data_IF_793890873287
#
_entry.id   IF_793890873287
#
_cell.length_a   1.000
_cell.length_b   1.000
_cell.length_c   1.000
_cell.angle_alpha   90.00
_cell.angle_beta   90.00
_cell.angle_gamma   90.00
#
_symmetry.space_group_name_H-M   'P 1'
#
loop_
_entity.id
_entity.type
_entity.pdbx_description
1 polymer ?
#
# COMPACT_ATOMS: atom_id res chain seq x y z
N UNK A 1 -3.00 1.98 -1.56
CA UNK A 1 -2.03 3.26 -0.91
C UNK A 1 -2.03 3.95 0.32
N UNK A 2 -2.87 4.79 0.49
CA UNK A 2 -2.82 5.48 1.74
C UNK A 2 -2.78 4.32 3.63
N UNK A 3 -3.85 3.87 2.96
CA UNK A 3 -3.94 2.61 4.15
C UNK A 3 -3.03 1.75 4.48
N UNK A 4 -1.69 1.49 3.25
CA UNK A 4 -0.77 0.23 3.44
C UNK A 4 -0.18 0.40 4.74
N UNK A 5 0.31 -0.94 4.89
CA UNK A 5 0.84 -1.44 6.14
C UNK A 5 1.81 -2.11 6.10
N UNK A 6 2.36 -2.59 5.10
CA UNK A 6 3.43 -3.31 4.44
C UNK A 6 3.56 -3.65 3.11
N UNK A 7 4.82 -4.03 2.87
CA UNK A 7 5.33 -4.35 1.62
C UNK A 7 5.62 -5.74 1.27
N UNK A 8 4.66 -6.54 0.48
CA UNK A 8 5.36 -8.11 0.74
C UNK A 8 5.85 -8.49 -0.38
N UNK A 9 7.03 -9.39 -0.68
CA UNK A 9 7.56 -10.27 -1.60
C UNK A 9 7.40 -11.72 -1.29
N UNK A 10 7.89 -12.23 -2.45
CA UNK A 10 7.90 -13.68 -2.67
C UNK A 10 9.02 -14.23 -1.97
N UNK A 11 9.08 -15.14 -0.84
CA UNK A 11 10.39 -15.59 -0.13
C UNK A 11 11.47 -16.03 -1.00
N UNK A 12 11.05 -16.43 -2.35
CA UNK A 12 12.18 -17.18 -3.55
C UNK A 12 12.26 -16.23 -4.36
N UNK A 13 12.23 -14.91 -4.37
CA UNK A 13 12.60 -13.79 -4.96
C UNK A 13 13.55 -12.93 -4.53
N UNK A 14 14.89 -13.71 -5.38
CA UNK A 14 16.19 -13.39 -5.25
C UNK A 14 16.31 -11.98 -5.36
N UNK A 15 15.64 -11.49 -6.20
CA UNK A 15 15.28 -9.76 -7.13
C UNK A 15 15.51 -8.77 -5.15
N UNK A 16 14.59 -9.20 -4.37
CA UNK A 16 14.23 -8.29 -3.21
C UNK A 16 14.80 -9.06 -1.96
N UNK A 17 15.48 -9.67 -1.87
CA UNK A 17 16.42 -10.58 -0.83
C UNK A 17 16.79 -9.77 0.18
N UNK A 18 17.62 -8.81 -0.32
CA UNK A 18 18.94 -7.81 0.41
C UNK A 18 17.64 -6.45 1.08
N UNK A 19 16.46 -6.70 0.66
CA UNK A 19 15.32 -5.62 0.95
C UNK A 19 14.53 -5.84 2.25
N UNK A 20 14.24 -7.42 2.53
CA UNK A 20 13.57 -8.24 3.92
C UNK A 20 13.72 -7.86 4.73
N UNK A 21 13.08 -6.98 5.71
CA UNK A 21 13.28 -6.94 6.83
C UNK A 21 13.50 -5.49 6.97
N UNK A 22 13.59 -4.73 6.15
CA UNK A 22 14.10 -3.09 6.14
C UNK A 22 12.26 -2.74 5.80
N UNK A 23 12.90 -1.09 5.93
CA UNK A 23 11.50 -0.19 5.48
C UNK A 23 11.36 0.44 4.68
N UNK A 24 10.24 0.76 4.08
CA UNK A 24 9.72 2.16 3.24
C UNK A 24 9.39 3.39 3.36
N UNK A 25 9.52 4.38 2.87
CA UNK A 25 8.57 5.35 3.52
C UNK A 25 7.45 5.52 2.30
N UNK A 26 6.10 5.52 2.84
CA UNK A 26 5.22 4.94 1.71
C UNK A 26 4.57 6.74 1.64
N UNK A 27 4.51 6.84 -0.07
CA UNK A 27 4.36 8.33 -0.31
C UNK A 27 2.86 8.84 0.39
N UNK A 28 3.39 10.18 0.38
CA UNK A 28 2.14 11.35 0.72
C UNK A 28 1.98 10.85 2.16
N UNK A 29 1.92 9.79 2.88
CA UNK A 29 1.51 9.77 4.08
C UNK A 29 2.97 9.71 4.92
N UNK A 30 4.06 9.71 4.44
CA UNK A 30 5.43 9.42 4.70
C UNK A 30 5.32 8.25 5.90
N UNK A 31 4.82 7.42 6.12
CA UNK A 31 4.69 6.49 6.82
C UNK A 31 5.69 5.43 6.71
N UNK A 32 6.51 4.91 7.54
CA UNK A 32 7.12 3.99 7.63
C UNK A 32 6.50 2.41 7.94
N UNK A 33 7.10 1.55 6.50
CA UNK A 33 6.34 0.79 6.58
C UNK A 33 7.41 -0.55 6.13
N UNK A 34 7.44 -2.09 6.54
CA UNK A 34 8.11 -3.10 6.83
C UNK A 34 8.07 -3.75 5.40
N UNK A 35 9.69 -4.04 4.49
CA UNK A 35 9.17 -5.31 3.68
C UNK A 35 9.40 -6.28 4.61
N UNK A 36 8.66 -7.66 4.05
CA UNK A 36 8.38 -9.09 4.77
C UNK A 36 8.41 -9.94 3.27
N UNK A 37 8.48 -10.97 3.82
CA UNK A 37 8.55 -12.24 2.71
C UNK A 37 7.05 -12.56 2.94
N UNK A 38 6.20 -12.93 2.18
CA UNK A 38 4.87 -14.25 1.74
C UNK A 38 4.94 -14.76 1.18
N UNK A 39 4.68 -15.90 1.03
CA UNK A 39 4.33 -17.44 0.18
C UNK A 39 3.21 -17.02 -0.90
N UNK A 40 2.14 -15.84 -0.37
CA UNK A 40 1.03 -15.76 -1.07
C UNK A 40 1.37 -14.73 -2.29
N UNK A 41 2.16 -14.48 -2.30
CA UNK A 41 2.85 -13.48 -3.24
C UNK A 41 3.57 -13.63 -4.47
N UNK A 42 2.92 -13.53 -6.05
CA UNK A 42 3.02 -14.19 -7.32
C UNK A 42 4.26 -13.31 -7.88
N UNK A 43 5.53 -14.01 -8.09
CA UNK A 43 6.58 -13.37 -8.38
C UNK A 43 6.48 -12.87 -9.46
N UNK A 44 5.66 -13.21 -10.90
CA UNK A 44 5.41 -12.98 -12.34
C UNK A 44 3.93 -11.90 -11.84
N UNK A 45 3.72 -11.27 -11.08
CA UNK A 45 2.55 -10.96 -11.30
C UNK A 45 2.94 -9.25 -11.04
N UNK A 46 2.65 -8.52 -12.18
CA UNK A 46 3.12 -6.91 -11.98
C UNK A 46 4.77 -6.90 -11.45
N UNK A 47 5.30 -6.04 -10.45
CA UNK A 47 7.02 -6.44 -9.91
C UNK A 47 6.93 -7.30 -9.38
N UNK A 48 6.52 -7.87 -8.88
CA UNK A 48 6.51 -9.23 -7.83
C UNK A 48 6.81 -9.01 -6.34
N UNK A 49 6.28 -6.83 -5.97
CA UNK A 49 6.13 -6.62 -4.86
C UNK A 49 4.68 -6.10 -4.61
N UNK A 50 4.25 -6.90 -3.45
CA UNK A 50 2.52 -6.37 -2.90
C UNK A 50 2.59 -5.43 -1.86
N UNK A 51 1.86 -4.24 -2.47
CA UNK A 51 1.47 -3.16 -1.40
C UNK A 51 0.38 -3.82 0.00
N UNK A 52 0.28 -3.85 0.67
CA UNK A 52 -0.66 -4.86 1.34
C UNK A 52 -1.31 -3.42 2.52
N UNK A 53 -2.57 -3.85 2.17
CA UNK A 53 -3.69 -3.17 2.85
C UNK A 53 -4.47 -3.95 3.58
N UNK A 54 -4.64 -4.22 5.22
CA UNK A 54 -5.30 -5.24 5.52
C UNK A 54 -6.27 -4.77 5.61
N UNK A 55 -7.21 -3.45 5.86
CA UNK A 55 -8.60 -3.08 6.13
C UNK A 55 -9.02 -3.19 5.20
N UNK A 56 -8.41 -3.52 3.61
CA UNK A 56 -9.89 -3.12 2.54
C UNK A 56 -9.13 -3.76 1.12
N UNK A 57 -8.30 -5.25 1.23
CA UNK A 57 -8.41 -6.22 0.80
C UNK A 57 -8.22 -7.66 1.50
N UNK A 58 -9.31 -8.61 1.04
CA UNK A 58 -9.57 -10.33 1.96
C UNK A 58 -8.03 -10.78 1.92
N UNK A 59 -7.15 -10.62 0.77
CA UNK A 59 -5.78 -11.81 1.49
C UNK A 59 -5.33 -11.19 1.84
N UNK A 60 -5.12 -9.61 1.57
CA UNK A 60 -4.06 -8.51 2.83
C UNK A 60 -4.65 -8.66 3.95
N UNK A 61 -5.57 -8.93 4.02
CA UNK A 61 -6.29 -9.16 5.53
C UNK A 61 -5.37 -10.38 6.40
N UNK A 62 -5.60 -11.34 5.46
CA UNK A 62 -4.69 -13.10 6.02
C UNK A 62 -3.87 -12.67 6.07
N UNK A 63 -2.75 -11.88 5.23
CA UNK A 63 -1.39 -12.03 5.52
C UNK A 63 -1.07 -10.70 6.28
N UNK A 64 -1.75 -9.61 6.51
CA UNK A 64 -1.91 -9.04 7.54
C UNK A 64 -1.71 -9.71 9.30
N UNK A 65 -2.39 -10.42 9.24
CA UNK A 65 -3.04 -11.49 10.47
C UNK A 65 -1.56 -12.31 10.81
N UNK A 66 -0.99 -12.78 9.43
CA UNK A 66 0.27 -13.96 9.70
C UNK A 66 1.50 -12.73 9.78
N UNK A 67 1.37 -11.53 9.57
CA UNK A 67 3.13 -11.04 10.04
C UNK A 67 2.32 -9.61 11.09
N UNK A 68 1.50 -10.03 11.72
CA UNK A 68 0.78 -9.14 12.94
C UNK A 68 1.19 -7.29 12.23
N UNK A 69 0.60 -7.16 10.88
CA UNK A 69 0.38 -5.66 10.67
C UNK A 69 -0.93 -4.68 11.16
N UNK A 70 -0.72 -3.51 11.13
CA UNK A 70 -1.55 -2.55 11.51
C UNK A 70 -2.75 -2.55 10.39
N UNK A 71 -4.15 -2.75 11.05
CA UNK A 71 -5.41 -2.53 10.29
C UNK A 71 -6.14 -1.45 10.52
N UNK A 72 -5.35 -0.19 9.26
CA UNK A 72 -6.07 1.34 9.46
C UNK A 72 -7.52 1.19 7.98
N UNK A 73 -8.34 1.21 8.55
CA UNK A 73 -9.23 2.06 8.00
C UNK A 73 -9.24 3.16 7.79
N UNK A 74 -9.28 3.86 6.15
CA UNK A 74 -9.16 4.96 5.90
C UNK A 74 -10.53 5.49 5.52
N UNK A 75 -11.68 4.75 5.46
CA UNK A 75 -12.70 5.60 4.64
C UNK A 75 -14.02 5.44 5.63
N UNK A 76 -14.74 5.83 5.87
CA UNK A 76 -15.76 6.35 6.43
C UNK A 76 -16.80 5.06 5.82
N UNK A 77 -18.08 5.08 6.27
CA UNK A 77 -19.20 3.76 5.69
C UNK A 77 -20.08 4.07 4.61
N UNK A 78 -19.42 6.11 4.06
CA UNK A 78 -19.92 6.07 2.44
C UNK A 78 -19.28 6.69 1.60
N UNK A 79 -17.62 5.66 2.04
CA UNK A 79 -16.35 6.21 1.18
C UNK A 79 -15.65 7.05 1.17
N UNK A 80 -16.26 8.47 1.72
CA UNK A 80 -14.98 9.37 1.74
C UNK A 80 -13.72 9.19 2.95
N UNK A 81 -13.23 9.39 2.46
CA UNK A 81 -11.84 9.24 3.03
C UNK A 81 -11.63 10.55 5.22
N UNK A 82 -11.47 9.41 5.81
CA UNK A 82 -11.50 9.92 7.36
C UNK A 82 -10.30 10.51 7.77
N UNK A 83 -9.60 10.42 9.12
CA UNK A 83 -9.07 10.92 9.87
C UNK A 83 -7.55 10.44 9.63
N UNK A 84 -7.41 9.06 9.32
CA UNK A 84 -6.23 8.19 9.05
C UNK A 84 -5.61 8.46 7.49
N UNK A 85 -6.24 9.39 7.14
CA UNK A 85 -5.75 9.77 5.60
C UNK A 85 -4.90 11.63 6.47
N UNK A 86 -4.02 11.78 5.16
CA UNK A 86 -3.18 13.41 5.51
C UNK A 86 -4.32 14.12 5.49
N UNK A 87 -3.98 15.57 5.79
CA UNK A 87 -5.73 16.68 6.50
C UNK A 87 -5.90 16.72 4.42
N UNK A 88 -5.10 17.09 3.16
CA UNK A 88 -5.52 17.49 1.93
C UNK A 88 -6.32 16.22 1.27
N UNK A 89 -6.91 14.89 1.71
CA UNK A 89 -7.33 13.95 1.70
C UNK A 89 -8.76 13.69 2.34
N UNK A 90 -8.69 14.39 3.79
CA UNK A 90 -9.86 14.15 4.40
C UNK A 90 -11.72 14.62 3.69
N UNK A 91 -12.26 13.92 3.83
CA UNK A 91 -13.87 14.18 3.62
C UNK A 91 -13.58 13.94 1.84
N UNK A 92 -12.65 13.89 1.02
CA UNK A 92 -12.81 13.47 -0.20
C UNK A 92 -13.63 11.71 -0.54
N UNK A 93 -14.56 12.22 -1.64
CA UNK A 93 -14.34 10.58 -2.07
C UNK A 93 -13.56 9.78 -2.69
N UNK A 94 -13.22 8.36 -2.65
CA UNK A 94 -12.90 7.52 -3.26
C UNK A 94 -12.10 7.59 -4.25
N UNK A 95 -13.39 8.21 -5.14
CA UNK A 95 -12.78 8.45 -6.64
C UNK A 95 -12.10 9.50 -6.91
N UNK A 96 -12.49 10.90 -6.12
CA UNK A 96 -12.11 12.08 -6.29
C UNK A 96 -10.13 12.29 -5.51
N UNK A 97 -10.46 11.17 -4.40
CA UNK A 97 -9.15 10.57 -3.94
C UNK A 97 -8.19 10.68 -4.41
N UNK A 98 -8.33 8.97 -5.34
CA UNK A 98 -7.53 8.64 -6.64
C UNK A 98 -7.07 9.34 -7.64
N UNK A 99 -8.08 10.57 -8.36
CA UNK A 99 -7.44 11.05 -9.25
C UNK A 99 -6.74 12.16 -8.76
N UNK A 100 -6.68 12.33 -7.25
CA UNK A 100 -5.81 13.30 -6.66
C UNK A 100 -4.20 12.87 -6.22
N UNK A 101 -4.77 11.53 -5.71
CA UNK A 101 -3.31 10.60 -5.51
C UNK A 101 -2.04 10.68 -6.67
N UNK A 102 -3.45 10.25 -8.19
CA UNK A 102 -2.28 10.16 -8.95
C UNK A 102 -1.42 11.24 -9.27
N UNK A 103 -2.46 12.20 -9.53
CA UNK A 103 -1.48 13.44 -9.69
C UNK A 103 -0.12 13.72 -8.95
N UNK A 104 -0.61 13.50 -7.66
CA UNK A 104 0.22 13.92 -6.49
C UNK A 104 1.33 12.95 -6.59
N UNK A 105 1.17 11.94 -7.52
CA UNK A 105 2.33 10.59 -7.35
C UNK A 105 3.54 10.93 -9.06
N UNK A 106 2.89 12.03 -10.08
CA UNK A 106 2.99 11.91 -10.76
C UNK A 106 4.09 13.69 -11.05
N UNK A 107 3.50 14.40 -9.54
CA UNK A 107 3.86 15.87 -9.28
C UNK A 107 5.54 15.69 -8.55
N UNK A 108 5.58 14.36 -8.07
CA UNK A 108 6.40 13.70 -7.19
C UNK A 108 8.03 13.26 -8.16
N UNK A 109 7.43 12.94 -9.32
CA UNK A 109 8.04 12.10 -9.74
C UNK A 109 8.45 10.66 -9.64
N UNK A 110 7.50 9.82 -8.75
CA UNK A 110 7.44 8.68 -8.84
C UNK A 110 6.35 7.67 -9.10
N UNK A 111 5.74 8.40 -10.01
CA UNK A 111 4.63 7.50 -10.74
C UNK A 111 5.43 6.59 -12.31
N UNK A 112 5.89 5.87 -12.08
CA UNK A 112 6.79 4.81 -13.54
C UNK A 112 5.23 4.70 -14.71
N UNK A 113 4.38 4.46 -14.35
CA UNK A 113 3.56 4.11 -15.72
C UNK A 113 1.74 4.36 -15.36
N UNK A 114 1.22 4.17 -16.28
CA UNK A 114 -0.02 3.92 -15.96
C UNK A 114 -0.51 3.15 -17.11
N UNK A 115 -1.07 1.80 -16.68
CA UNK A 115 -1.76 0.57 -17.47
C UNK A 115 -3.40 0.45 -17.51
N UNK A 116 -3.75 0.96 -18.42
CA UNK A 116 -5.50 0.34 -18.55
C UNK A 116 -5.83 -0.92 -19.26
#
# INVERSE_FOLDING_TARGET
>A
MLGDTGVAVNPKDERYSDLVGKSVILPITNREIPIFTDEYVDMEFGTGCVKVTPAHDPNDFEMGKRHNLDLINIFHPDATLNENVPTAYRGLNRFEAREKIIAELDSLGILDKIEV
#
